data_IF_914670273429
#
_entry.id   IF_914670273429
#
_cell.length_a   1.000
_cell.length_b   1.000
_cell.length_c   1.000
_cell.angle_alpha   90.00
_cell.angle_beta   90.00
_cell.angle_gamma   90.00
#
_symmetry.space_group_name_H-M   'P 1'
#
loop_
_entity.id
_entity.type
_entity.pdbx_description
1 polymer ?
#
# COMPACT_ATOMS: atom_id res chain seq x y z
N UNK A 1 16.75 -11.12 -47.17
CA UNK A 1 15.47 -10.54 -47.55
C UNK A 1 15.63 -9.81 -46.19
N UNK A 2 15.41 -8.55 -47.11
CA UNK A 2 15.29 -6.88 -46.40
C UNK A 2 13.72 -7.03 -45.29
N UNK A 3 14.10 -6.59 -44.41
CA UNK A 3 12.96 -6.53 -43.64
C UNK A 3 11.69 -5.20 -44.14
N UNK A 4 10.86 -5.31 -44.45
CA UNK A 4 10.54 -3.88 -45.23
C UNK A 4 10.13 -3.09 -43.45
N UNK A 5 10.02 -3.80 -42.26
CA UNK A 5 9.73 -2.67 -41.07
C UNK A 5 10.80 -2.36 -40.71
N UNK A 6 12.35 -2.40 -40.69
CA UNK A 6 13.16 -1.83 -40.29
C UNK A 6 13.50 -0.17 -40.53
N UNK A 7 14.21 0.52 -40.10
CA UNK A 7 14.52 1.92 -40.17
C UNK A 7 15.14 2.24 -40.17
N UNK A 8 15.59 2.36 -41.84
CA UNK A 8 16.41 3.02 -42.24
C UNK A 8 16.21 4.12 -43.31
N UNK A 9 17.03 4.54 -43.38
CA UNK A 9 17.08 6.08 -44.26
C UNK A 9 16.14 5.53 -45.97
N UNK A 10 16.36 4.36 -46.20
CA UNK A 10 16.29 3.93 -47.92
C UNK A 10 15.04 3.44 -47.39
N UNK A 11 13.86 2.86 -46.85
CA UNK A 11 12.83 2.34 -46.24
C UNK A 11 12.06 3.45 -45.83
N UNK A 12 12.36 4.71 -45.50
CA UNK A 12 12.04 6.33 -45.50
C UNK A 12 11.88 6.19 -46.87
N UNK A 13 12.76 6.36 -47.97
CA UNK A 13 12.27 6.71 -49.10
C UNK A 13 11.58 6.12 -49.75
N UNK A 14 11.40 4.74 -49.67
CA UNK A 14 10.94 4.00 -50.39
C UNK A 14 9.00 4.08 -49.96
N UNK A 15 8.81 4.28 -48.44
CA UNK A 15 7.55 4.89 -47.64
C UNK A 15 7.56 6.54 -49.10
N UNK A 16 7.95 7.11 -49.17
CA UNK A 16 7.92 8.38 -49.48
C UNK A 16 7.74 8.64 -50.66
N UNK A 17 8.49 7.48 -51.76
CA UNK A 17 7.75 7.12 -53.00
C UNK A 17 6.84 5.83 -53.60
N UNK A 18 6.37 5.45 -52.64
CA UNK A 18 4.98 4.46 -52.45
C UNK A 18 5.02 3.24 -52.93
N UNK A 19 6.35 2.98 -52.48
CA UNK A 19 6.78 1.12 -52.75
C UNK A 19 6.48 0.24 -51.51
N UNK A 20 6.68 1.02 -50.62
CA UNK A 20 6.46 0.72 -49.37
C UNK A 20 5.17 1.20 -48.58
N UNK A 21 4.02 0.48 -47.98
CA UNK A 21 3.15 1.10 -47.41
C UNK A 21 3.89 2.41 -46.10
N UNK A 22 3.45 2.77 -45.82
CA UNK A 22 3.14 4.04 -44.62
C UNK A 22 3.07 2.76 -42.99
N UNK A 23 4.49 3.26 -42.17
CA UNK A 23 3.99 2.51 -40.78
C UNK A 23 3.18 3.09 -40.28
N UNK A 24 2.44 1.84 -39.46
CA UNK A 24 1.66 1.75 -38.61
C UNK A 24 1.95 3.08 -37.45
N UNK A 25 0.94 4.13 -37.17
CA UNK A 25 1.19 5.06 -36.40
C UNK A 25 1.08 4.51 -34.93
N UNK A 26 2.47 5.05 -34.13
CA UNK A 26 2.67 4.12 -32.29
C UNK A 26 1.60 4.64 -31.99
N UNK A 27 0.67 3.82 -31.39
CA UNK A 27 -0.56 4.39 -30.27
C UNK A 27 0.08 5.41 -29.30
N UNK A 28 -0.89 6.43 -29.00
CA UNK A 28 -0.12 7.73 -28.67
C UNK A 28 -0.10 6.87 -26.53
N UNK A 29 1.23 7.37 -26.10
CA UNK A 29 1.56 6.82 -24.54
C UNK A 29 0.56 6.99 -23.74
N UNK A 30 0.30 5.73 -23.03
CA UNK A 30 -1.15 6.19 -22.08
C UNK A 30 -0.45 7.16 -21.20
N UNK A 31 -1.64 7.77 -20.86
CA UNK A 31 -1.59 9.15 -19.76
C UNK A 31 -1.00 8.36 -18.36
N UNK A 32 -0.34 9.48 -17.69
CA UNK A 32 0.42 8.96 -16.26
C UNK A 32 -0.66 8.52 -15.79
N UNK A 33 -0.48 8.02 -14.24
CA UNK A 33 -1.98 7.86 -13.36
C UNK A 33 -1.67 9.12 -12.56
N UNK A 34 -2.99 9.57 -12.03
CA UNK A 34 -3.78 10.30 -11.33
C UNK A 34 -2.24 10.51 -10.12
N UNK A 35 -2.22 11.79 -9.61
CA UNK A 35 -1.37 11.56 -8.51
C UNK A 35 -2.48 11.45 -7.18
N UNK A 36 -1.66 11.43 -6.15
CA UNK A 36 -2.15 10.21 -5.35
C UNK A 36 -3.16 11.51 -4.52
N UNK A 37 -4.52 11.07 -3.70
CA UNK A 37 -5.25 12.03 -2.85
C UNK A 37 -4.40 11.90 -1.27
N UNK A 38 -5.10 12.93 -1.28
CA UNK A 38 -4.19 13.43 0.66
C UNK A 38 -4.74 11.99 1.49
N UNK A 39 -5.98 11.59 1.29
CA UNK A 39 -6.50 10.47 1.76
C UNK A 39 -5.75 9.07 1.64
N UNK A 40 -4.91 9.41 0.43
CA UNK A 40 -3.83 7.89 0.06
C UNK A 40 -2.53 7.85 0.82
N UNK A 41 -2.28 9.29 0.84
CA UNK A 41 -1.29 9.81 1.17
C UNK A 41 -0.88 9.28 2.99
N UNK A 42 -2.33 10.06 3.76
CA UNK A 42 -2.47 9.19 5.03
C UNK A 42 -2.21 7.89 5.42
N UNK A 43 -2.85 6.80 4.67
CA UNK A 43 -2.78 5.69 4.93
C UNK A 43 -1.58 5.10 5.02
N UNK A 44 -1.47 4.35 6.09
CA UNK A 44 -0.10 3.63 6.21
C UNK A 44 1.21 4.20 6.18
N UNK A 45 0.82 5.90 6.33
CA UNK A 45 2.04 7.18 6.93
C UNK A 45 2.72 6.88 8.33
N UNK A 46 4.12 7.23 8.31
CA UNK A 46 4.63 6.72 9.47
C UNK A 46 4.56 8.57 10.13
N UNK A 47 4.64 8.45 11.23
CA UNK A 47 4.17 9.59 12.22
C UNK A 47 5.28 11.00 11.98
N UNK A 48 6.67 10.80 11.23
CA UNK A 48 6.91 11.39 10.37
C UNK A 48 7.23 11.57 9.06
N UNK A 49 6.12 10.98 8.39
CA UNK A 49 5.40 11.25 7.00
C UNK A 49 4.32 12.35 6.84
N UNK A 50 3.36 11.96 8.14
CA UNK A 50 2.50 13.05 8.44
C UNK A 50 2.71 14.26 8.90
N UNK A 51 4.21 14.98 10.06
CA UNK A 51 4.59 15.57 10.07
C UNK A 51 5.34 16.68 8.76
N UNK A 52 5.81 15.48 7.80
CA UNK A 52 6.12 16.45 6.73
C UNK A 52 4.72 16.36 5.96
N UNK A 53 4.01 15.88 5.98
CA UNK A 53 2.52 16.09 5.01
C UNK A 53 1.88 17.83 5.59
N UNK A 54 2.27 17.77 6.65
CA UNK A 54 1.84 19.26 7.71
C UNK A 54 2.51 19.91 7.37
N UNK A 55 3.56 20.26 7.07
CA UNK A 55 4.96 21.12 7.00
C UNK A 55 4.47 21.43 4.91
N UNK A 56 4.44 20.45 4.60
CA UNK A 56 4.19 20.47 3.01
C UNK A 56 2.83 21.20 2.60
N UNK A 57 2.03 21.25 3.90
CA UNK A 57 0.14 21.69 3.27
C UNK A 57 0.21 22.98 2.99
N UNK A 58 0.19 23.27 1.51
CA UNK A 58 0.02 24.55 1.18
C UNK A 58 -1.31 25.36 1.23
N UNK A 59 -2.21 24.81 2.72
CA UNK A 59 -3.56 25.42 2.77
C UNK A 59 -3.77 24.92 4.01
N UNK A 60 -5.00 25.72 4.97
CA UNK A 60 -4.87 25.49 6.22
C UNK A 60 -6.38 24.21 6.30
N UNK A 61 -6.63 24.39 5.03
CA UNK A 61 -7.99 22.68 5.26
C UNK A 61 -6.76 21.71 5.68
N UNK A 62 -5.67 21.41 4.42
CA UNK A 62 -5.31 20.42 4.28
C UNK A 62 -4.38 20.29 5.76
N UNK A 63 -3.82 21.10 6.12
CA UNK A 63 -3.15 20.96 7.47
C UNK A 63 -3.90 20.59 8.53
N UNK A 64 -5.22 20.91 8.66
CA UNK A 64 -6.73 20.51 10.05
C UNK A 64 -6.51 19.18 9.84
N UNK A 65 -6.54 18.52 8.26
CA UNK A 65 -6.88 17.26 7.66
C UNK A 65 -5.82 16.57 8.97
N UNK A 66 -4.98 16.69 8.47
CA UNK A 66 -3.84 15.63 8.61
C UNK A 66 -3.47 15.85 10.10
N UNK A 67 -3.65 17.25 10.95
CA UNK A 67 -3.38 17.39 12.92
C UNK A 67 -4.93 16.14 13.13
N UNK A 68 -5.78 16.66 12.75
CA UNK A 68 -6.70 15.30 12.75
C UNK A 68 -6.36 14.06 13.05
N UNK A 69 -6.18 13.71 11.77
CA UNK A 69 -5.79 12.41 11.78
C UNK A 69 -4.54 11.85 12.49
N UNK A 70 -3.56 12.39 12.82
CA UNK A 70 -2.72 12.02 13.59
C UNK A 70 -3.20 11.88 15.46
N UNK A 71 -4.13 13.01 15.55
CA UNK A 71 -5.08 12.97 16.62
C UNK A 71 -5.94 11.79 17.07
N UNK A 72 -6.25 11.48 16.11
CA UNK A 72 -6.99 10.33 16.09
C UNK A 72 -6.14 9.22 16.18
N UNK A 73 -5.09 8.56 15.46
CA UNK A 73 -4.32 7.82 15.89
C UNK A 73 -4.14 7.48 16.86
N UNK A 74 -3.41 8.69 17.66
CA UNK A 74 -2.55 8.61 18.65
C UNK A 74 -3.69 8.61 19.99
N UNK A 75 -4.94 8.77 20.07
CA UNK A 75 -6.15 8.13 20.76
C UNK A 75 -5.93 6.86 21.08
N UNK A 76 -6.13 6.28 19.31
CA UNK A 76 -6.59 4.60 19.66
C UNK A 76 -5.08 3.92 19.94
N UNK A 77 -4.23 4.71 20.11
CA UNK A 77 -3.16 3.73 20.33
C UNK A 77 -2.78 4.34 21.89
N UNK A 78 -3.73 5.30 22.61
CA UNK A 78 -3.47 5.30 23.66
C UNK A 78 -4.75 4.52 24.47
N UNK A 79 -6.14 4.30 23.36
CA UNK A 79 -6.95 3.45 24.02
C UNK A 79 -6.54 2.17 24.15
N UNK A 80 -6.40 1.46 23.27
CA UNK A 80 -5.28 0.28 23.48
C UNK A 80 -4.48 -0.07 24.19
N UNK A 81 -3.65 0.85 24.43
CA UNK A 81 -2.86 0.89 25.81
C UNK A 81 -3.49 0.55 26.82
N UNK A 82 -3.94 1.53 27.31
CA UNK A 82 -5.49 1.80 28.94
C UNK A 82 -5.98 0.21 28.56
N UNK A 83 -6.00 -0.90 27.55
CA UNK A 83 -7.03 -1.76 27.63
C UNK A 83 -6.04 -2.42 28.64
N UNK A 84 -4.78 -2.32 28.69
CA UNK A 84 -4.02 -3.11 30.14
C UNK A 84 -3.65 -4.73 29.98
N UNK A 85 -4.54 -5.65 28.68
CA UNK A 85 -4.56 -6.90 28.74
C UNK A 85 -3.45 -7.70 28.93
N UNK A 86 -1.92 -7.22 29.25
CA UNK A 86 -1.20 -8.00 29.81
C UNK A 86 -0.54 -7.08 30.85
N UNK A 87 0.93 -7.51 31.39
CA UNK A 87 1.22 -6.71 32.33
C UNK A 87 1.55 -7.36 34.36
N UNK A 88 0.77 -8.81 34.08
CA UNK A 88 0.97 -9.87 34.98
C UNK A 88 1.48 -10.68 34.62
N UNK A 89 2.77 -11.43 35.00
CA UNK A 89 3.20 -12.85 34.69
C UNK A 89 2.35 -14.21 35.24
N UNK A 90 1.55 -14.73 34.29
CA UNK A 90 1.40 -15.80 34.73
C UNK A 90 1.72 -17.45 33.99
N UNK A 91 2.15 -18.11 35.42
CA UNK A 91 2.68 -19.12 35.06
C UNK A 91 1.57 -20.05 34.29
N UNK A 92 2.38 -20.42 33.27
CA UNK A 92 1.33 -21.67 32.26
C UNK A 92 1.92 -23.34 32.29
N UNK A 93 1.04 -24.14 32.52
CA UNK A 93 1.44 -25.25 32.61
C UNK A 93 1.13 -25.81 31.25
N UNK A 94 2.12 -27.14 31.42
CA UNK A 94 1.92 -28.22 29.98
C UNK A 94 0.43 -28.00 29.24
N UNK A 95 -0.48 -28.63 30.27
CA UNK A 95 -1.65 -29.17 30.12
C UNK A 95 -2.43 -28.05 29.40
N UNK A 96 -2.02 -26.49 29.99
CA UNK A 96 -2.95 -25.47 29.81
C UNK A 96 -2.44 -24.66 28.25
N UNK A 97 -1.11 -25.24 27.80
CA UNK A 97 -0.64 -24.25 26.88
C UNK A 97 -1.26 -24.46 25.73
N UNK A 98 -2.53 -26.00 25.14
CA UNK A 98 -2.84 -25.76 23.89
C UNK A 98 -4.30 -24.60 24.19
N UNK A 99 -4.97 -24.74 25.37
CA UNK A 99 -6.31 -23.54 25.43
C UNK A 99 -5.46 -21.81 25.88
N UNK A 100 -4.48 -21.88 25.90
CA UNK A 100 -3.59 -20.35 26.93
C UNK A 100 -2.79 -19.42 25.64
N UNK A 101 -2.26 -21.00 24.47
CA UNK A 101 -1.47 -19.95 23.22
C UNK A 101 -2.38 -20.22 22.41
N UNK A 102 -2.60 -21.65 22.11
CA UNK A 102 -2.91 -22.42 20.69
C UNK A 102 -4.44 -21.61 20.12
N UNK A 103 -5.21 -22.40 21.18
CA UNK A 103 -6.26 -21.65 20.91
C UNK A 103 -7.22 -20.18 20.97
N UNK A 104 -6.26 -19.70 21.86
CA UNK A 104 -6.56 -18.17 21.93
C UNK A 104 -5.75 -17.48 21.18
N UNK A 105 -4.99 -17.73 20.53
CA UNK A 105 -4.39 -17.37 18.91
C UNK A 105 -5.43 -16.80 18.00
N UNK A 106 -6.68 -18.54 17.63
CA UNK A 106 -7.31 -18.34 16.78
C UNK A 106 -8.72 -17.37 16.94
N UNK A 107 -9.20 -17.06 18.30
CA UNK A 107 -10.24 -16.07 18.36
C UNK A 107 -10.10 -14.67 18.62
N UNK A 108 -10.43 -14.59 17.53
CA UNK A 108 -10.56 -12.84 17.24
C UNK A 108 -10.97 -12.42 18.67
N UNK A 109 -10.61 -11.40 19.13
CA UNK A 109 -11.76 -10.74 20.59
C UNK A 109 -13.08 -9.70 19.96
N UNK A 110 -13.74 -9.34 20.78
CA UNK A 110 -14.30 -8.76 20.68
C UNK A 110 -14.87 -7.28 20.23
N UNK A 111 -14.54 -6.77 19.11
CA UNK A 111 -14.00 -5.41 18.75
C UNK A 111 -12.78 -5.53 17.84
N UNK A 112 -12.32 -6.87 17.50
CA UNK A 112 -10.57 -6.91 17.13
C UNK A 112 -11.43 -7.54 15.86
N UNK A 113 -12.78 -7.64 15.14
CA UNK A 113 -12.45 -8.53 14.36
C UNK A 113 -12.03 -8.60 12.67
N UNK A 114 -10.91 -9.62 12.10
CA UNK A 114 -10.26 -8.99 10.93
C UNK A 114 -9.41 -8.80 11.03
N UNK A 115 -8.06 -8.60 12.55
CA UNK A 115 -6.77 -8.22 12.94
C UNK A 115 -6.24 -9.76 13.09
N UNK A 116 -6.80 -10.81 12.53
CA UNK A 116 -5.69 -12.17 12.75
C UNK A 116 -4.09 -12.34 12.55
N UNK A 117 -4.04 -12.86 13.14
CA UNK A 117 -2.01 -12.72 13.52
C UNK A 117 -1.42 -13.83 12.57
N UNK A 118 -1.00 -13.22 11.50
CA UNK A 118 -0.19 -14.88 10.43
C UNK A 118 -1.31 -15.28 9.43
N UNK A 119 -0.42 -14.70 8.14
CA UNK A 119 -1.16 -15.62 7.41
C UNK A 119 -0.25 -16.97 7.58
N UNK A 120 -1.09 -18.38 7.00
CA UNK A 120 -0.64 -19.84 7.19
C UNK A 120 0.30 -19.64 5.75
N UNK A 121 1.87 -20.04 6.68
CA UNK A 121 3.04 -20.07 5.59
C UNK A 121 2.34 -21.38 4.82
N UNK A 122 2.04 -22.19 3.45
CA UNK A 122 2.10 -22.80 2.85
C UNK A 122 3.23 -23.30 2.69
N UNK A 123 3.70 -24.71 3.42
CA UNK A 123 4.92 -25.39 3.06
C UNK A 123 4.77 -26.05 1.96
N UNK A 124 5.00 -25.74 0.60
CA UNK A 124 4.54 -26.59 -0.61
C UNK A 124 5.64 -27.70 -0.78
N UNK A 125 5.96 -29.00 -0.92
CA UNK A 125 6.94 -29.95 -0.44
C UNK A 125 7.02 -30.74 -1.82
#
# INVERSE_FOLDING_TARGET
MQNPNEDTEWNDILRKHGIIPERPKTPPSPSPPASPTISDKLKGASDSALKELEDDAGDSETERIVQEYRRKRMQELRKEQKRGRFGEMMPIGRDDYKREVTEASQVDEEGMEGRGFGQPVRMDI
#
